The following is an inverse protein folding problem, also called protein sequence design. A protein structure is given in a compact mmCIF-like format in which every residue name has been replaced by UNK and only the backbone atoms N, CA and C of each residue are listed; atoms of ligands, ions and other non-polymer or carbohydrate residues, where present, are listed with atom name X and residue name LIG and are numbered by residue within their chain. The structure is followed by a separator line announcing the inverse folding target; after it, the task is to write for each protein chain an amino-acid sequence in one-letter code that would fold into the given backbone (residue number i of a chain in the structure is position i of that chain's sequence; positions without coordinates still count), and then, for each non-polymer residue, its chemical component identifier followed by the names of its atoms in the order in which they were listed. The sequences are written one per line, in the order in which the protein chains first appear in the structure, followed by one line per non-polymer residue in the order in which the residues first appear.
data_IF_402021393772
#
_entry.id   IF_402021393772
#
_cell.length_a   1.000
_cell.length_b   1.000
_cell.length_c   1.000
_cell.angle_alpha   90.00
_cell.angle_beta   90.00
_cell.angle_gamma   90.00
#
_symmetry.space_group_name_H-M   'P 1'
#
loop_
_entity.id
_entity.type
_entity.pdbx_description
1 polymer ?
#
# COMPACT_ATOMS: atom_id res chain seq x y z
N UNK A 1 -24.05 6.59 10.87
CA UNK A 1 -23.79 5.24 11.42
C UNK A 1 -22.40 4.34 10.54
N UNK A 2 -22.69 4.10 9.70
CA UNK A 2 -21.72 2.76 8.21
C UNK A 2 -20.53 3.16 8.58
N UNK A 3 -20.42 4.83 8.05
CA UNK A 3 -19.09 5.58 7.66
C UNK A 3 -18.67 5.48 8.95
N UNK A 4 -18.86 5.72 9.88
CA UNK A 4 -18.10 5.83 11.39
C UNK A 4 -17.27 4.23 11.28
N UNK A 5 -18.37 3.56 11.10
CA UNK A 5 -17.91 2.17 11.55
C UNK A 5 -16.89 1.18 10.53
N UNK A 6 -17.11 1.59 9.68
CA UNK A 6 -15.41 1.51 7.91
C UNK A 6 -14.60 2.11 8.39
N UNK A 7 -14.79 3.79 8.70
CA UNK A 7 -13.59 4.24 9.37
C UNK A 7 -12.92 3.22 10.16
N UNK A 8 -13.70 2.79 11.60
CA UNK A 8 -12.95 2.61 12.74
C UNK A 8 -12.31 1.48 12.55
N UNK A 9 -12.84 0.42 11.65
CA UNK A 9 -12.31 -1.27 11.44
C UNK A 9 -10.85 -0.54 10.52
N UNK A 10 -10.83 -0.06 9.58
CA UNK A 10 -10.07 0.80 8.50
C UNK A 10 -8.61 1.10 10.26
N UNK A 11 -9.07 1.56 10.77
CA UNK A 11 -8.29 2.56 11.75
C UNK A 11 -7.88 0.72 12.85
N UNK A 12 -8.51 0.29 13.22
CA UNK A 12 -8.05 -0.84 13.74
C UNK A 12 -6.77 -2.10 12.76
N UNK A 13 -7.01 -1.88 11.72
CA UNK A 13 -6.55 -2.63 10.52
C UNK A 13 -4.57 -2.14 10.96
N UNK A 14 -4.80 -1.02 11.05
CA UNK A 14 -3.75 -0.48 10.61
C UNK A 14 -3.17 -0.03 12.43
N UNK A 15 -3.65 -0.07 13.25
CA UNK A 15 -3.32 0.05 14.75
C UNK A 15 -2.14 -0.66 14.84
N UNK A 16 -2.10 -2.18 14.69
CA UNK A 16 -0.63 -2.72 15.19
C UNK A 16 0.32 -2.57 14.11
N UNK A 17 1.35 -2.70 14.73
CA UNK A 17 2.86 -3.11 13.93
C UNK A 17 2.90 -4.43 12.95
N UNK A 18 2.45 -4.85 11.52
CA UNK A 18 3.17 -5.48 10.61
C UNK A 18 3.51 -6.89 11.31
N UNK A 19 5.01 -6.90 12.19
CA UNK A 19 4.96 -8.16 12.88
C UNK A 19 4.23 -8.78 14.29
N UNK A 20 3.43 -7.87 14.59
CA UNK A 20 2.65 -8.01 16.03
C UNK A 20 1.76 -8.77 14.96
N UNK A 21 1.06 -8.45 14.20
CA UNK A 21 0.03 -9.13 13.67
C UNK A 21 0.36 -10.83 12.82
N UNK A 22 1.80 -10.27 11.90
CA UNK A 22 2.59 -11.96 11.64
C UNK A 22 2.27 -12.81 12.90
N UNK A 23 2.67 -12.30 13.85
CA UNK A 23 3.13 -12.96 14.69
C UNK A 23 2.19 -13.90 15.51
N UNK A 24 0.82 -12.94 15.23
CA UNK A 24 -0.50 -13.69 16.11
C UNK A 24 -0.69 -13.89 14.61
N UNK A 25 -0.54 -14.24 13.57
CA UNK A 25 -1.11 -15.25 12.63
C UNK A 25 -0.49 -16.13 12.13
N UNK A 26 1.24 -16.40 12.48
CA UNK A 26 1.86 -17.42 12.61
C UNK A 26 1.36 -18.66 13.69
N UNK A 27 0.39 -17.90 14.78
CA UNK A 27 0.30 -18.76 15.92
C UNK A 27 -0.75 -19.77 15.10
N UNK A 28 -1.65 -19.44 14.24
CA UNK A 28 -2.86 -19.52 13.33
C UNK A 28 -2.35 -20.37 12.62
N UNK A 29 -1.45 -20.05 11.28
CA UNK A 29 -1.23 -20.67 10.09
C UNK A 29 0.41 -21.23 10.41
N UNK A 30 1.11 -21.05 10.89
CA UNK A 30 2.32 -21.76 11.16
C UNK A 30 2.97 -20.51 10.86
N UNK A 31 4.17 -20.32 11.24
CA UNK A 31 5.49 -19.56 10.97
C UNK A 31 5.71 -19.59 9.11
N UNK A 32 5.98 -18.41 8.43
CA UNK A 32 6.26 -18.63 7.21
C UNK A 32 5.11 -17.65 6.28
N UNK A 33 5.62 -17.27 4.98
CA UNK A 33 5.19 -16.50 3.85
C UNK A 33 4.19 -16.12 4.02
N UNK A 34 2.68 -17.37 4.81
CA UNK A 34 1.46 -16.54 4.63
C UNK A 34 0.85 -15.89 5.43
N UNK A 35 1.58 -16.19 6.83
CA UNK A 35 1.19 -14.96 8.01
C UNK A 35 2.07 -13.71 7.68
N UNK A 36 3.51 -13.16 6.75
CA UNK A 36 3.66 -12.60 6.50
C UNK A 36 2.46 -11.91 5.38
N UNK A 37 2.44 -12.54 4.65
CA UNK A 37 1.44 -11.44 3.33
C UNK A 37 0.06 -11.21 4.26
N UNK A 38 -0.38 -12.14 5.02
CA UNK A 38 -1.76 -11.84 5.74
C UNK A 38 -1.12 -10.61 6.52
N UNK A 39 -0.13 -10.61 6.97
CA UNK A 39 0.20 -9.44 8.42
C UNK A 39 0.09 -8.11 7.22
N UNK A 40 1.26 -7.86 5.95
CA UNK A 40 1.20 -6.59 5.24
C UNK A 40 -0.11 -6.49 4.77
N UNK A 41 -1.45 -7.06 4.19
CA UNK A 41 -2.36 -7.08 3.79
C UNK A 41 -2.90 -6.23 4.29
N UNK A 42 -3.61 -7.16 5.66
CA UNK A 42 -4.01 -6.03 6.18
C UNK A 42 -3.73 -4.26 7.02
N UNK A 43 -2.53 -4.65 7.14
CA UNK A 43 -2.32 -3.37 7.38
C UNK A 43 -2.38 -2.38 6.39
N UNK A 44 -1.74 -2.79 5.31
CA UNK A 44 -2.20 -2.17 3.90
C UNK A 44 -3.68 -1.90 3.71
N UNK A 45 -4.75 -2.71 3.80
CA UNK A 45 -6.00 -2.53 3.61
C UNK A 45 -6.54 -1.15 4.51
N UNK A 46 -6.22 -1.32 6.11
CA UNK A 46 -6.41 -0.28 6.65
C UNK A 46 -6.25 0.92 6.38
N UNK A 47 -4.79 1.08 5.74
CA UNK A 47 -4.24 2.45 5.34
C UNK A 47 -4.50 2.70 4.33
N UNK A 48 -4.97 1.95 2.97
CA UNK A 48 -5.33 2.59 1.62
C UNK A 48 -6.89 2.88 2.13
N UNK A 49 -7.86 2.03 2.68
CA UNK A 49 -9.01 2.56 3.03
C UNK A 49 -9.23 3.68 3.60
N UNK A 50 -8.30 3.97 4.67
CA UNK A 50 -8.48 5.55 5.32
C UNK A 50 -8.50 6.48 4.12
N UNK A 51 -7.08 6.58 3.33
CA UNK A 51 -6.47 7.72 2.45
C UNK A 51 -7.78 7.18 1.36
N UNK A 52 -8.60 6.43 0.60
CA UNK A 52 -9.56 6.43 -0.28
C UNK A 52 -10.34 7.28 0.44
N UNK A 53 -10.76 7.10 1.55
CA UNK A 53 -11.93 7.45 2.25
C UNK A 53 -11.75 9.21 2.25
N UNK A 54 -10.73 9.54 2.46
CA UNK A 54 -10.47 10.73 2.61
C UNK A 54 -10.43 11.71 1.57
N UNK A 55 -10.06 10.64 0.15
CA UNK A 55 -10.05 11.48 -1.24
C UNK A 55 -11.54 11.52 -1.47
N UNK A 56 -12.09 10.18 -1.44
CA UNK A 56 -13.60 10.35 -1.58
C UNK A 56 -14.58 11.33 -1.13
N UNK A 57 -14.61 12.11 0.77
CA UNK A 57 -14.61 13.27 1.22
C UNK A 57 -14.72 14.20 0.45
N UNK A 58 -14.08 14.30 -0.32
CA UNK A 58 -13.50 15.54 -0.75
C UNK A 58 -13.45 15.96 -2.17
N UNK A 59 -14.33 14.82 -2.85
CA UNK A 59 -14.42 15.17 -4.18
C UNK A 59 -15.68 16.28 -4.41
N UNK A 60 -15.42 17.15 -5.25
CA UNK A 60 -16.30 18.17 -6.15
C UNK A 60 -17.82 17.52 -6.54
N UNK A 61 -18.93 18.07 -5.88
CA UNK A 61 -19.99 17.63 -6.36
C UNK A 61 -20.77 18.43 -7.29
N UNK A 62 -20.55 18.98 -7.72
CA UNK A 62 -21.04 19.95 -9.08
C UNK A 62 -20.53 18.97 -10.72
N UNK A 63 -20.15 18.40 -10.89
CA UNK A 63 -19.97 17.35 -11.78
C UNK A 63 -20.92 16.31 -11.96
N UNK A 64 -20.94 15.96 -10.58
CA UNK A 64 -21.87 14.77 -10.13
C UNK A 64 -23.67 15.69 -10.61
N UNK A 65 -23.94 16.79 -9.64
CA UNK A 65 -25.25 17.38 -9.66
C UNK A 65 -25.64 17.39 -10.85
N UNK A 66 -24.09 17.92 -11.99
CA UNK A 66 -24.82 18.36 -13.36
C UNK A 66 -24.95 17.05 -14.35
N UNK A 67 -25.01 15.44 -14.22
CA UNK A 67 -25.12 14.77 -14.74
C UNK A 67 -26.28 14.08 -14.06
N UNK A 68 -26.86 14.44 -12.83
CA UNK A 68 -27.90 14.07 -12.45
C UNK A 68 -29.02 15.08 -12.76
N UNK A 69 -28.41 16.36 -13.15
CA UNK A 69 -29.62 17.12 -13.86
C UNK A 69 -30.27 16.30 -14.90
N UNK A 70 -29.05 16.23 -16.09
CA UNK A 70 -29.40 15.42 -17.47
C UNK A 70 -30.35 14.24 -17.70
N UNK A 71 -30.22 13.55 -16.30
CA UNK A 71 -31.50 12.31 -15.92
C UNK A 71 -29.87 10.92 -16.09
N UNK A 72 -28.54 11.10 -15.38
CA UNK A 72 -28.04 10.31 -15.50
C UNK A 72 -27.93 9.52 -14.48
N UNK A 73 -28.08 7.65 -14.81
CA UNK A 73 -28.04 7.22 -13.32
C UNK A 73 -26.69 7.03 -12.44
N UNK A 74 -26.60 6.13 -11.38
CA UNK A 74 -25.96 6.05 -10.38
C UNK A 74 -24.59 5.95 -11.10
N UNK A 75 -24.17 4.62 -11.63
CA UNK A 75 -22.97 4.12 -12.18
C UNK A 75 -22.53 5.14 -13.43
N UNK A 76 -23.21 6.31 -14.18
CA UNK A 76 -23.01 6.94 -15.09
C UNK A 76 -22.45 8.23 -14.29
N UNK A 77 -22.65 8.43 -13.53
CA UNK A 77 -22.60 9.85 -12.20
C UNK A 77 -20.89 9.19 -11.76
N UNK A 78 -20.90 7.57 -11.12
CA UNK A 78 -19.64 7.63 -10.60
C UNK A 78 -18.94 7.11 -11.48
N UNK A 79 -18.96 6.69 -12.74
CA UNK A 79 -17.76 6.43 -13.82
C UNK A 79 -17.00 7.78 -14.27
N UNK A 80 -18.22 8.95 -14.80
CA UNK A 80 -18.00 9.87 -15.52
C UNK A 80 -17.64 11.48 -14.61
N UNK A 81 -18.21 11.87 -13.72
CA UNK A 81 -18.10 12.77 -12.80
C UNK A 81 -16.37 12.59 -11.28
N UNK A 82 -17.31 11.45 -10.25
CA UNK A 82 -16.25 10.84 -9.46
C UNK A 82 -15.30 10.28 -9.79
N UNK A 83 -15.13 9.42 -10.24
CA UNK A 83 -13.85 8.11 -10.86
C UNK A 83 -12.60 9.28 -11.31
N UNK A 84 -12.81 9.50 -12.54
CA UNK A 84 -12.07 10.60 -12.44
C UNK A 84 -10.90 11.80 -11.88
N UNK A 85 -11.85 12.16 -10.77
CA UNK A 85 -11.16 12.72 -9.91
C UNK A 85 -10.52 12.26 -8.62
N UNK A 86 -10.60 10.77 -8.33
CA UNK A 86 -10.04 10.32 -7.66
C UNK A 86 -9.34 9.09 -7.61
N UNK A 87 -9.47 8.65 -9.03
CA UNK A 87 -8.16 7.61 -10.20
C UNK A 87 -6.86 7.84 -9.33
N UNK A 88 -6.64 9.30 -9.93
CA UNK A 88 -5.18 9.92 -10.23
C UNK A 88 -4.45 9.29 -8.43
N UNK A 89 -4.81 10.08 -7.74
CA UNK A 89 -4.72 9.58 -6.26
C UNK A 89 -4.79 8.39 -5.54
N UNK A 90 -5.72 7.47 -5.60
CA UNK A 90 -6.60 5.89 -5.64
C UNK A 90 -4.70 5.19 -6.23
N UNK A 91 -4.54 5.56 -7.36
CA UNK A 91 -3.05 4.77 -8.23
C UNK A 91 -1.73 5.37 -7.40
N UNK A 92 -1.79 6.66 -7.30
CA UNK A 92 -0.58 6.89 -6.32
C UNK A 92 -0.08 6.73 -5.02
N UNK A 93 -1.67 6.34 -4.15
CA UNK A 93 -1.27 5.89 -2.62
C UNK A 93 -1.18 4.87 -3.03
N UNK A 94 -1.78 3.69 -4.06
CA UNK A 94 -1.60 2.31 -3.85
C UNK A 94 0.02 2.11 -4.50
N UNK A 95 0.84 2.72 -5.49
CA UNK A 95 1.94 2.57 -5.80
C UNK A 95 2.78 2.88 -4.34
N UNK A 96 2.65 3.94 -3.91
CA UNK A 96 3.54 4.27 -2.71
C UNK A 96 3.08 3.21 -1.55
N UNK A 97 1.97 2.19 -1.89
CA UNK A 97 1.83 1.19 -0.72
C UNK A 97 2.80 0.06 -0.61
N UNK A 98 2.44 -0.08 -2.15
CA UNK A 98 3.97 -1.20 -2.65
C UNK A 98 5.18 -1.09 -2.43
N UNK A 99 5.59 0.21 -2.70
CA UNK A 99 6.56 0.53 -2.17
C UNK A 99 7.08 0.34 -1.07
N UNK A 100 6.28 0.60 -0.09
CA UNK A 100 6.22 0.49 1.97
C UNK A 100 6.56 -1.17 1.99
N UNK A 101 5.23 -2.07 1.24
CA UNK A 101 5.08 -2.96 1.30
C UNK A 101 6.53 -3.73 1.03
N UNK A 102 7.39 -3.46 -0.22
CA UNK A 102 7.95 -4.20 -0.15
C UNK A 102 9.48 -3.98 0.31
N UNK A 103 9.87 -2.76 1.64
CA UNK A 103 10.42 -2.68 2.08
C UNK A 103 10.26 -3.39 3.38
N UNK A 104 9.32 -3.74 3.91
CA UNK A 104 8.28 -4.27 5.32
C UNK A 104 8.89 -5.66 5.19
N UNK A 105 8.68 -5.89 3.45
CA UNK A 105 9.16 -7.48 2.95
C UNK A 105 10.23 -7.89 3.62
N UNK A 106 11.26 -6.99 3.86
CA UNK A 106 12.65 -7.62 4.10
C UNK A 106 12.75 -8.11 5.36
N UNK A 107 11.99 -6.96 6.32
CA UNK A 107 11.72 -7.39 7.72
C UNK A 107 10.91 -8.94 8.02
N UNK A 108 10.04 -8.60 7.47
CA UNK A 108 9.26 -10.13 7.65
C UNK A 108 9.90 -10.92 7.07
N UNK A 109 11.06 -11.02 6.14
CA UNK A 109 11.88 -12.02 5.90
C UNK A 109 12.48 -12.94 7.20
N UNK A 110 13.13 -11.62 7.70
CA UNK A 110 14.22 -11.68 8.67
C UNK A 110 12.78 -12.40 10.30
N UNK A 111 11.77 -12.05 10.19
CA UNK A 111 11.11 -12.47 11.71
C UNK A 111 10.65 -13.66 10.68
N UNK A 112 10.99 -15.28 9.93
CA UNK A 112 10.12 -16.41 9.62
C UNK A 112 9.28 -16.32 8.21
N UNK A 113 9.07 -14.74 7.75
CA UNK A 113 8.37 -15.32 6.37
C UNK A 113 9.35 -15.22 5.28
N UNK A 114 10.16 -15.55 5.46
CA UNK A 114 11.16 -16.10 3.64
C UNK A 114 11.88 -14.90 3.35
N UNK A 115 12.62 -15.48 2.09
CA UNK A 115 13.29 -14.94 1.49
C UNK A 115 14.37 -14.20 1.50
N UNK A 116 14.99 -12.76 1.05
CA UNK A 116 15.95 -11.89 1.16
C UNK A 116 16.27 -11.72 2.55
N UNK A 117 15.17 -11.21 3.14
CA UNK A 117 15.43 -10.44 4.34
C UNK A 117 15.65 -11.97 5.83
N UNK A 118 14.85 -13.09 4.99
CA UNK A 118 15.58 -14.32 6.40
C UNK A 118 17.33 -14.98 6.10
N UNK A 119 18.07 -14.69 4.46
CA UNK A 119 19.22 -14.34 4.22
C UNK A 119 20.22 -13.45 4.77
N UNK A 120 19.45 -12.33 4.81
CA UNK A 120 20.20 -11.38 5.48
C UNK A 120 20.36 -11.15 6.94
N UNK A 121 19.14 -11.91 7.94
CA UNK A 121 19.51 -12.45 9.25
C UNK A 121 20.74 -13.77 9.37
N UNK A 122 20.32 -14.33 8.66
CA UNK A 122 21.20 -15.62 8.50
C UNK A 122 22.99 -15.11 8.44
N UNK A 123 23.11 -14.04 7.53
CA UNK A 123 24.21 -14.46 6.93
C UNK A 123 25.05 -13.22 8.49
N UNK A 124 24.46 -11.92 8.85
CA UNK A 124 24.10 -11.22 9.97
C UNK A 124 24.59 -12.11 11.44
N UNK A 125 23.92 -12.99 11.34
CA UNK A 125 23.93 -14.41 12.52
C UNK A 125 25.36 -14.93 12.48
N UNK A 126 25.70 -15.23 11.44
CA UNK A 126 27.03 -16.18 11.16
C UNK A 126 28.19 -15.18 11.20
N UNK A 127 27.94 -14.03 11.12
CA UNK A 127 29.45 -13.21 10.96
C UNK A 127 29.83 -12.82 9.37
N UNK A 128 29.09 -13.84 8.66
CA UNK A 128 29.83 -13.85 7.53
C UNK A 128 29.99 -12.01 6.39
N UNK A 129 30.13 -11.05 6.61
CA UNK A 129 30.93 -9.90 6.10
C UNK A 129 30.76 -9.87 4.90
N UNK A 130 31.11 -10.49 4.33
CA UNK A 130 30.92 -10.43 2.48
C UNK A 130 29.90 -10.83 2.21
N UNK A 131 28.73 -11.98 2.43
CA UNK A 131 27.72 -12.09 2.08
C UNK A 131 26.58 -11.19 2.27
N UNK A 132 26.96 -10.46 4.06
CA UNK A 132 25.94 -9.73 4.72
C UNK A 132 25.69 -8.58 3.31
N UNK A 133 27.32 -8.23 3.12
CA UNK A 133 27.16 -6.78 2.54
C UNK A 133 27.04 -6.95 0.87
N UNK A 134 27.24 -8.24 0.40
CA UNK A 134 26.12 -8.65 -1.15
C UNK A 134 24.63 -8.38 -0.86
N UNK A 135 24.01 -9.23 0.21
CA UNK A 135 22.52 -9.40 0.08
C UNK A 135 22.04 -7.68 0.64
N UNK A 136 22.50 -7.28 1.24
CA UNK A 136 22.64 -5.72 1.30
C UNK A 136 22.90 -4.73 0.41
N UNK A 137 23.64 -4.39 -0.54
CA UNK A 137 23.14 -3.91 -1.92
C UNK A 137 22.60 -5.14 -2.59
N UNK A 138 22.17 -5.87 -2.99
CA UNK A 138 21.46 -6.69 -3.22
C UNK A 138 19.71 -6.34 -3.33
N UNK A 139 19.81 -6.34 -2.00
CA UNK A 139 17.79 -5.52 -1.27
C UNK A 139 18.60 -3.79 -2.15
N UNK A 140 19.40 -3.60 -1.41
CA UNK A 140 19.34 -1.49 -1.80
C UNK A 140 18.75 -1.92 -3.60
N UNK A 141 19.81 -2.23 -4.41
CA UNK A 141 19.16 -2.27 -5.58
C UNK A 141 17.83 -2.56 -6.02
N UNK A 142 17.09 -3.84 -5.62
CA UNK A 142 15.91 -3.80 -5.68
C UNK A 142 15.05 -3.24 -5.19
N UNK A 143 15.04 -2.26 -4.08
CA UNK A 143 13.95 -1.12 -3.66
C UNK A 143 14.39 0.07 -4.51
N UNK A 144 15.82 -0.07 -4.78
CA UNK A 144 15.87 1.60 -5.96
C UNK A 144 15.33 1.44 -7.02
N UNK A 145 15.17 0.11 -7.61
CA UNK A 145 14.20 0.04 -8.80
C UNK A 145 12.90 -0.27 -8.77
N UNK A 146 12.41 -0.77 -7.80
CA UNK A 146 11.05 -0.66 -7.50
C UNK A 146 10.05 0.70 -7.39
N UNK A 147 11.52 1.67 -6.77
CA UNK A 147 11.07 2.94 -6.21
C UNK A 147 11.40 3.63 -7.57
N UNK A 148 11.90 3.57 -8.49
CA UNK A 148 12.27 4.15 -9.65
C UNK A 148 10.79 3.89 -10.46
N UNK A 149 10.93 2.40 -11.19
CA UNK A 149 9.62 1.81 -11.35
C UNK A 149 8.09 2.76 -11.08
N UNK A 150 7.80 2.57 -9.81
CA UNK A 150 6.73 3.05 -8.98
C UNK A 150 6.41 4.37 -9.54
N UNK A 151 7.64 5.39 -9.71
CA UNK A 151 7.45 6.56 -9.55
C UNK A 151 7.60 7.26 -11.76
N UNK A 152 8.24 6.48 -12.21
CA UNK A 152 7.68 5.80 -13.38
C UNK A 152 6.50 6.03 -14.19
N UNK A 153 5.87 4.79 -13.17
CA UNK A 153 4.12 4.59 -13.23
C UNK A 153 3.11 5.81 -13.00
N UNK A 154 3.83 6.28 -12.11
CA UNK A 154 3.10 7.23 -11.55
C UNK A 154 2.94 8.70 -12.11
N UNK A 155 4.03 9.12 -12.95
CA UNK A 155 3.92 9.72 -14.20
C UNK A 155 3.55 9.68 -15.22
N UNK A 156 3.13 8.33 -15.72
CA UNK A 156 2.47 8.22 -16.91
C UNK A 156 1.19 7.99 -16.29
N UNK A 157 0.43 7.42 -15.74
CA UNK A 157 -0.71 6.79 -15.33
C UNK A 157 -1.45 8.34 -14.55
N UNK A 158 -0.85 9.17 -14.08
CA UNK A 158 -1.52 10.15 -12.93
C UNK A 158 -1.18 12.02 -13.98
N UNK A 159 -0.15 11.89 -15.06
CA UNK A 159 0.18 13.09 -15.55
C UNK A 159 0.70 14.08 -14.89
N UNK A 160 0.98 14.97 -15.43
CA UNK A 160 1.37 16.31 -15.22
C UNK A 160 0.59 17.49 -13.85
N UNK A 161 -0.66 17.18 -14.38
CA UNK A 161 -1.63 17.99 -13.89
C UNK A 161 -2.02 17.57 -12.95
N UNK A 162 -1.63 16.57 -12.26
CA UNK A 162 -2.18 15.96 -10.59
C UNK A 162 -1.08 16.74 -9.75
N UNK A 163 0.12 16.49 -10.44
CA UNK A 163 1.30 16.98 -9.49
C UNK A 163 1.24 18.69 -9.38
N UNK A 164 0.66 18.89 -10.26
CA UNK A 164 0.61 21.07 -9.82
C UNK A 164 -0.33 21.39 -9.62
N UNK A 165 -1.44 20.32 -8.74
CA UNK A 165 -2.92 20.79 -8.08
C UNK A 165 -2.11 20.35 -6.22
N UNK A 166 -0.86 19.42 -6.35
CA UNK A 166 -0.39 18.56 -5.01
C UNK A 166 1.00 19.49 -4.60
N UNK A 167 1.55 20.62 -5.29
CA UNK A 167 2.71 21.32 -4.64
C UNK A 167 2.10 22.86 -4.64
#
# INVERSE_FOLDING_TARGET
ILRLVVKRFMELLRAFPEIVIAGLFAAIVSIGPVAAIIAIGLHSIGALGKLFYEINENIDMRPEEGLRAVGANWFERVRFADLPQVLPNFMSYTLLRIEINVRISTIMGAVGGGGIGEELKLAISRGFGAKTLALVLLLFTTIFLVDQFSAWLRRKLVGEQAFLMSA
#
